data_IF_408006517762
#
_entry.id   IF_408006517762
#
_cell.length_a   1.000
_cell.length_b   1.000
_cell.length_c   1.000
_cell.angle_alpha   90.00
_cell.angle_beta   90.00
_cell.angle_gamma   90.00
#
_symmetry.space_group_name_H-M   'P 1'
#
loop_
_entity.id
_entity.type
_entity.pdbx_description
1 polymer ?
#
# COMPACT_ATOMS: atom_id res chain seq x y z
N UNK A 1 17.80 -48.60 -1.04
CA UNK A 1 18.29 -47.08 -0.49
C UNK A 1 17.32 -46.00 -1.49
N UNK A 2 16.88 -45.40 -0.94
CA UNK A 2 15.62 -44.12 -1.47
C UNK A 2 15.81 -43.94 -0.23
N UNK A 3 16.55 -42.62 -1.02
CA UNK A 3 16.57 -40.80 0.38
C UNK A 3 15.68 -40.30 -0.18
N UNK A 4 14.44 -40.24 -0.27
CA UNK A 4 13.36 -39.18 -0.70
C UNK A 4 13.52 -37.91 0.08
N UNK A 5 14.39 -37.46 -0.74
CA UNK A 5 14.98 -35.97 -0.73
C UNK A 5 13.54 -35.23 -0.80
N UNK A 6 12.61 -34.81 0.33
CA UNK A 6 11.70 -33.91 0.65
C UNK A 6 12.49 -32.64 1.19
N UNK A 7 12.72 -32.03 -0.23
CA UNK A 7 13.06 -30.27 0.03
C UNK A 7 11.84 -29.92 0.77
N UNK A 8 12.29 -29.14 1.55
CA UNK A 8 10.66 -28.97 2.14
C UNK A 8 10.05 -27.66 1.58
N UNK A 9 8.70 -27.70 1.31
CA UNK A 9 8.09 -26.88 0.46
C UNK A 9 8.13 -25.19 0.62
N UNK A 10 8.46 -24.36 -0.78
CA UNK A 10 9.20 -23.11 -0.15
C UNK A 10 7.92 -22.63 0.03
N UNK A 11 8.15 -21.51 1.38
CA UNK A 11 6.75 -20.64 1.47
C UNK A 11 6.07 -19.55 0.65
N UNK A 12 4.95 -19.99 0.50
CA UNK A 12 4.11 -18.66 -1.15
C UNK A 12 3.72 -17.50 -0.34
N UNK A 13 4.41 -16.41 -1.09
CA UNK A 13 4.22 -15.16 -0.86
C UNK A 13 3.02 -14.46 -2.13
N UNK A 14 2.07 -13.96 -1.14
CA UNK A 14 1.60 -12.60 -2.35
C UNK A 14 2.29 -11.36 -2.09
N UNK A 15 2.87 -10.85 -3.04
CA UNK A 15 3.36 -9.62 -3.02
C UNK A 15 2.65 -8.72 -3.81
N UNK A 16 1.91 -7.85 -2.89
CA UNK A 16 1.29 -6.46 -3.55
C UNK A 16 1.95 -5.33 -4.00
N UNK A 17 2.13 -5.69 -5.63
CA UNK A 17 2.89 -4.46 -6.59
C UNK A 17 2.10 -3.71 -6.89
N UNK A 18 2.93 -2.33 -6.58
CA UNK A 18 2.24 -1.14 -7.25
C UNK A 18 2.77 -0.59 -8.26
N UNK A 19 3.70 -1.29 -8.95
CA UNK A 19 4.66 -0.30 -10.04
C UNK A 19 5.73 0.37 -9.92
N UNK A 20 5.75 0.50 -8.44
CA UNK A 20 6.84 1.85 -7.50
C UNK A 20 7.57 0.53 -7.27
N UNK A 21 9.37 2.05 -6.87
CA UNK A 21 10.61 1.00 -6.93
C UNK A 21 10.52 -0.01 -5.98
N UNK A 22 9.37 0.63 -4.41
CA UNK A 22 9.56 -0.40 -3.32
C UNK A 22 9.29 -1.51 -3.51
N UNK A 23 8.01 -1.87 -3.97
CA UNK A 23 7.42 -3.31 -4.22
C UNK A 23 8.58 -3.96 -4.89
N UNK A 24 8.81 -3.81 -6.36
CA UNK A 24 9.49 -4.14 -7.21
C UNK A 24 10.96 -4.33 -6.72
N UNK A 25 11.48 -4.06 -5.10
CA UNK A 25 12.76 -4.51 -4.62
C UNK A 25 12.14 -5.13 -3.75
N UNK A 26 11.03 -5.49 -3.32
CA UNK A 26 10.36 -6.44 -2.55
C UNK A 26 10.43 -7.77 -2.95
N UNK A 27 10.13 -7.38 -4.01
CA UNK A 27 10.21 -9.05 -4.91
C UNK A 27 11.56 -9.54 -5.16
N UNK A 28 12.53 -8.60 -5.72
CA UNK A 28 13.70 -9.30 -5.66
C UNK A 28 14.47 -9.89 -4.27
N UNK A 29 14.15 -9.12 -3.29
CA UNK A 29 14.43 -9.33 -1.93
C UNK A 29 13.90 -11.45 -1.28
N UNK A 30 12.19 -11.14 -1.58
CA UNK A 30 11.86 -12.03 -1.25
C UNK A 30 12.36 -13.27 -2.27
N UNK A 31 12.88 -13.39 -3.25
CA UNK A 31 12.87 -14.20 -4.16
C UNK A 31 14.19 -14.96 -3.77
N UNK A 32 15.27 -13.83 -3.60
CA UNK A 32 16.94 -13.62 -2.98
C UNK A 32 16.54 -14.86 -1.69
N UNK A 33 15.41 -14.21 -0.64
CA UNK A 33 15.62 -15.22 0.57
C UNK A 33 15.04 -16.98 0.31
N UNK A 34 14.72 -16.82 -0.59
CA UNK A 34 13.74 -18.11 -1.21
C UNK A 34 12.40 -18.63 -1.41
N UNK A 35 11.66 -17.42 -0.95
CA UNK A 35 10.35 -17.80 -1.45
C UNK A 35 9.71 -17.89 -2.50
N UNK A 36 8.32 -18.50 -2.58
CA UNK A 36 7.95 -18.64 -4.07
C UNK A 36 6.59 -17.12 -3.90
N UNK A 37 7.43 -16.33 -4.86
CA UNK A 37 6.89 -14.73 -4.81
C UNK A 37 5.48 -15.03 -5.92
N UNK A 38 4.54 -14.67 -5.60
CA UNK A 38 3.43 -14.19 -6.71
C UNK A 38 3.15 -12.80 -6.58
N UNK A 39 3.43 -11.75 -7.71
CA UNK A 39 3.05 -10.25 -7.93
C UNK A 39 1.59 -10.10 -8.17
N UNK A 40 1.08 -9.13 -7.08
CA UNK A 40 -0.48 -8.67 -7.23
C UNK A 40 -0.72 -7.75 -6.99
N UNK A 41 -1.16 -7.08 -8.77
CA UNK A 41 -1.47 -5.76 -8.69
C UNK A 41 -2.95 -5.50 -8.14
N UNK A 42 -3.64 -4.59 -7.60
CA UNK A 42 -4.94 -4.24 -6.77
C UNK A 42 -5.39 -3.08 -8.16
N UNK A 43 -6.57 -3.48 -8.46
CA UNK A 43 -6.77 -2.53 -9.37
C UNK A 43 -8.16 -1.57 -8.37
N UNK A 44 -7.91 -0.76 -7.81
CA UNK A 44 -8.70 0.28 -6.64
C UNK A 44 -9.57 1.28 -7.16
N UNK A 45 -8.50 2.07 -8.25
CA UNK A 45 -9.12 3.12 -9.13
C UNK A 45 -8.93 3.13 -10.52
N UNK A 46 -9.48 3.71 -11.12
CA UNK A 46 -9.67 4.46 -12.82
C UNK A 46 -10.03 5.52 -13.22
N UNK A 47 -9.36 6.60 -13.65
CA UNK A 47 -9.98 7.86 -13.77
C UNK A 47 -9.30 8.16 -15.33
N UNK A 48 -10.03 9.08 -16.27
CA UNK A 48 -9.31 9.64 -17.23
C UNK A 48 -7.89 10.28 -16.54
N UNK A 49 -6.63 10.40 -17.29
CA UNK A 49 -5.57 10.65 -16.56
C UNK A 49 -4.96 10.24 -15.06
N UNK A 50 -5.96 8.99 -15.27
CA UNK A 50 -4.51 8.22 -13.56
C UNK A 50 -3.61 7.76 -14.26
N UNK A 51 -2.86 7.49 -13.14
CA UNK A 51 -1.41 6.64 -13.03
C UNK A 51 -1.45 5.10 -13.55
N UNK A 52 -2.65 4.63 -12.77
CA UNK A 52 -3.00 3.44 -12.86
C UNK A 52 -2.62 2.47 -13.74
N UNK A 53 -3.01 2.71 -15.03
CA UNK A 53 -2.71 2.23 -16.47
C UNK A 53 -0.91 1.59 -16.54
N UNK A 54 -0.30 3.06 -16.05
CA UNK A 54 1.27 3.20 -16.20
C UNK A 54 1.87 2.30 -15.14
N UNK A 55 1.21 2.45 -13.89
CA UNK A 55 1.49 1.88 -12.28
C UNK A 55 1.32 -0.06 -12.88
N UNK A 56 0.24 -0.10 -13.94
CA UNK A 56 0.31 -1.93 -13.17
C UNK A 56 1.37 -2.27 -14.54
N UNK A 57 1.34 -1.46 -15.63
CA UNK A 57 2.47 -1.81 -16.50
C UNK A 57 3.80 -2.32 -16.24
N UNK A 58 4.02 -1.28 -15.39
CA UNK A 58 5.24 -1.17 -14.49
C UNK A 58 5.18 -2.41 -13.71
N UNK A 59 4.41 -2.78 -12.83
CA UNK A 59 4.65 -4.16 -11.97
C UNK A 59 4.33 -5.27 -12.86
N UNK A 60 3.67 -5.01 -13.95
CA UNK A 60 3.76 -6.60 -14.71
C UNK A 60 5.09 -6.46 -15.52
N UNK A 61 6.18 -5.28 -16.10
CA UNK A 61 6.97 -6.10 -16.25
C UNK A 61 8.27 -6.45 -15.79
N UNK A 62 8.14 -5.85 -14.76
CA UNK A 62 8.80 -6.19 -13.26
C UNK A 62 8.55 -7.62 -13.05
N UNK A 63 7.48 -8.15 -12.50
CA UNK A 63 7.25 -9.36 -12.73
C UNK A 63 7.47 -10.51 -13.87
N UNK A 64 7.40 -9.83 -15.33
CA UNK A 64 7.70 -10.61 -16.23
C UNK A 64 9.67 -10.82 -16.30
N UNK A 65 10.43 -9.76 -16.10
CA UNK A 65 11.58 -9.43 -15.58
C UNK A 65 12.02 -10.81 -14.63
N UNK A 66 11.57 -10.43 -13.60
CA UNK A 66 11.73 -11.65 -12.23
C UNK A 66 11.14 -12.68 -12.70
N UNK A 67 10.55 -13.30 -13.90
CA UNK A 67 10.17 -14.43 -13.87
C UNK A 67 8.71 -15.02 -13.31
N UNK A 68 8.35 -14.21 -12.13
CA UNK A 68 7.22 -14.44 -11.18
C UNK A 68 5.54 -14.46 -11.49
N UNK A 69 4.64 -15.44 -11.67
CA UNK A 69 3.55 -15.25 -11.71
C UNK A 69 2.91 -13.88 -11.24
N UNK A 70 1.88 -13.62 -12.32
CA UNK A 70 1.42 -12.20 -11.71
C UNK A 70 -0.18 -11.76 -11.75
N UNK A 71 -0.75 -11.28 -10.79
CA UNK A 71 -2.15 -11.32 -10.62
C UNK A 71 -2.78 -10.03 -10.49
N UNK A 72 -3.96 -9.55 -11.13
CA UNK A 72 -4.95 -8.33 -11.20
C UNK A 72 -6.21 -8.53 -10.18
N UNK A 73 -6.05 -8.20 -8.76
CA UNK A 73 -7.41 -8.21 -8.14
C UNK A 73 -8.49 -7.19 -8.93
N UNK A 74 -9.64 -7.07 -9.29
CA UNK A 74 -10.28 -6.04 -9.35
C UNK A 74 -10.93 -5.17 -7.75
N UNK A 75 -10.39 -4.40 -7.34
CA UNK A 75 -10.85 -3.62 -6.48
C UNK A 75 -11.77 -2.55 -5.72
N UNK A 76 -11.87 -1.92 -7.69
CA UNK A 76 -12.72 -0.50 -7.70
C UNK A 76 -13.97 -0.13 -6.80
N UNK A 77 -14.84 -1.03 -6.93
CA UNK A 77 -16.26 -1.37 -6.12
C UNK A 77 -15.98 -1.07 -4.77
N UNK A 78 -15.01 -1.77 -4.11
CA UNK A 78 -15.40 -1.74 -2.71
C UNK A 78 -14.15 -0.95 -2.20
N UNK A 79 -13.12 -0.31 -3.09
CA UNK A 79 -12.01 1.01 -2.57
C UNK A 79 -13.39 1.69 -2.70
N UNK A 80 -13.85 2.31 -3.82
CA UNK A 80 -15.21 3.59 -3.89
C UNK A 80 -16.28 3.56 -2.44
N UNK A 81 -17.07 1.92 -2.10
CA UNK A 81 -17.36 2.17 -1.09
C UNK A 81 -17.13 2.25 -0.05
N UNK A 82 -15.74 1.81 0.74
CA UNK A 82 -15.18 1.81 2.10
C UNK A 82 -13.96 2.51 2.30
N UNK A 83 -13.34 3.49 1.28
CA UNK A 83 -12.31 4.44 1.35
C UNK A 83 -12.72 5.59 1.01
N UNK A 84 -13.38 5.51 -0.43
CA UNK A 84 -13.90 7.04 -1.46
C UNK A 84 -15.30 7.14 -0.37
N UNK A 85 -15.78 6.79 -0.08
CA UNK A 85 -17.55 7.03 0.45
C UNK A 85 -17.35 7.52 2.16
N UNK A 86 -16.26 6.62 2.53
CA UNK A 86 -15.67 7.32 4.17
C UNK A 86 -15.13 8.69 3.63
N UNK A 87 -14.01 8.57 2.92
CA UNK A 87 -13.57 10.06 2.64
C UNK A 87 -14.68 11.05 2.76
N UNK A 88 -15.66 10.78 1.65
CA UNK A 88 -16.50 12.22 1.52
C UNK A 88 -17.67 12.26 2.88
N UNK A 89 -17.99 11.39 3.66
CA UNK A 89 -18.76 11.22 4.81
C UNK A 89 -18.09 11.98 5.75
N UNK A 90 -17.04 11.82 6.46
CA UNK A 90 -16.30 12.72 7.09
C UNK A 90 -15.97 14.09 6.91
N UNK A 91 -15.42 14.35 5.62
CA UNK A 91 -15.84 16.03 5.15
C UNK A 91 -17.01 17.02 5.11
N UNK A 92 -18.14 15.65 5.02
CA UNK A 92 -19.11 16.20 5.25
C UNK A 92 -20.06 16.42 7.22
N UNK A 93 -18.69 15.92 7.84
CA UNK A 93 -19.47 16.04 9.19
C UNK A 93 -18.60 16.65 10.01
N UNK A 94 -17.88 17.91 8.91
CA UNK A 94 -16.83 18.82 9.13
C UNK A 94 -15.26 18.20 10.10
N UNK A 95 -14.79 16.83 9.84
CA UNK A 95 -13.94 16.20 10.17
C UNK A 95 -12.93 15.99 8.82
N UNK A 96 -11.45 15.89 9.63
CA UNK A 96 -10.29 15.48 8.47
C UNK A 96 -9.86 13.85 8.44
N UNK A 97 -10.74 13.09 7.11
CA UNK A 97 -10.17 12.14 7.54
C UNK A 97 -8.87 11.47 7.28
N UNK A 98 -8.33 10.25 6.87
CA UNK A 98 -7.45 9.77 6.75
C UNK A 98 -7.47 8.58 5.55
N UNK A 99 -7.43 8.67 4.28
CA UNK A 99 -8.39 7.53 3.77
C UNK A 99 -7.13 6.18 3.51
N UNK A 100 -5.65 7.04 3.85
CA UNK A 100 -4.58 5.75 3.69
C UNK A 100 -5.03 4.51 4.47
N UNK A 101 -4.89 4.93 5.93
CA UNK A 101 -5.30 4.52 6.78
C UNK A 101 -6.70 3.20 6.48
N UNK A 102 -7.45 3.48 5.95
CA UNK A 102 -8.56 2.68 5.57
C UNK A 102 -8.25 1.93 4.46
N UNK A 103 -7.63 2.57 3.49
CA UNK A 103 -7.29 1.84 2.53
C UNK A 103 -6.27 0.53 3.16
N UNK A 104 -5.46 0.59 3.81
CA UNK A 104 -4.92 -0.24 4.53
C UNK A 104 -5.45 -1.45 5.10
N UNK A 105 -6.55 -0.78 6.15
CA UNK A 105 -6.85 -1.43 7.04
C UNK A 105 -8.45 -2.15 5.91
N UNK A 106 -8.91 -2.15 4.62
CA UNK A 106 -9.89 -2.41 4.26
C UNK A 106 -9.95 -3.23 3.05
N UNK A 107 -8.45 -2.79 2.36
CA UNK A 107 -8.06 -2.95 1.16
C UNK A 107 -6.99 -3.91 1.69
N UNK A 108 -5.84 -3.17 1.26
CA UNK A 108 -4.41 -4.10 1.58
C UNK A 108 -4.39 -5.16 2.80
N UNK A 109 -5.06 -5.24 4.03
CA UNK A 109 -5.03 -5.88 5.04
C UNK A 109 -6.55 -6.61 5.04
N UNK A 110 -7.04 -6.29 4.63
CA UNK A 110 -8.77 -6.41 4.31
C UNK A 110 -8.60 -7.43 3.08
N UNK A 111 -9.37 -7.02 1.96
CA UNK A 111 -9.90 -7.56 0.33
C UNK A 111 -8.21 -8.68 0.35
N UNK A 112 -7.32 -8.02 0.02
CA UNK A 112 -6.30 -8.86 -0.29
C UNK A 112 -5.77 -9.63 0.57
N UNK A 113 -5.31 -9.39 1.64
CA UNK A 113 -4.88 -10.02 2.67
C UNK A 113 -6.09 -11.54 2.71
N UNK A 114 -7.19 -10.97 2.96
CA UNK A 114 -8.53 -12.46 2.70
C UNK A 114 -8.27 -13.61 1.71
N UNK A 115 -8.17 -12.71 0.34
CA UNK A 115 -8.04 -13.15 -0.48
C UNK A 115 -6.54 -14.28 -0.84
N UNK A 116 -5.76 -13.79 -0.12
CA UNK A 116 -4.27 -14.27 -0.06
C UNK A 116 -4.53 -15.74 0.66
N UNK A 117 -4.99 -15.40 1.67
CA UNK A 117 -4.79 -16.79 3.06
C UNK A 117 -6.21 -17.84 1.95
N UNK A 118 -7.31 -17.20 1.49
CA UNK A 118 -7.92 -18.19 0.74
C UNK A 118 -7.21 -18.86 -0.03
N UNK A 119 -6.43 -18.30 -1.39
CA UNK A 119 -6.01 -19.06 -2.03
C UNK A 119 -4.53 -19.70 -1.84
N UNK A 120 -4.35 -19.84 -0.71
CA UNK A 120 -3.79 -20.83 0.55
C UNK A 120 -1.95 -20.25 -0.22
N UNK A 121 -1.94 -18.98 0.10
CA UNK A 121 -0.46 -18.21 0.77
C UNK A 121 0.03 -18.22 1.68
N UNK A 122 0.89 -18.52 2.08
CA UNK A 122 1.60 -18.25 3.30
C UNK A 122 1.63 -17.05 3.88
N UNK A 123 2.22 -16.25 3.11
CA UNK A 123 1.98 -14.67 3.59
C UNK A 123 1.53 -13.84 2.48
N UNK A 124 1.21 -12.76 2.94
CA UNK A 124 1.49 -11.15 1.79
C UNK A 124 2.22 -10.68 2.25
N UNK A 125 3.16 -9.78 1.66
CA UNK A 125 4.17 -8.69 1.63
C UNK A 125 4.11 -7.51 0.46
N UNK A 126 4.12 -6.59 1.56
CA UNK A 126 3.87 -5.34 1.10
C UNK A 126 4.99 -4.34 0.64
N UNK A 127 5.00 -3.49 0.04
CA UNK A 127 6.52 -2.20 0.20
C UNK A 127 6.21 -1.45 1.27
N UNK A 128 5.51 -1.37 1.93
CA UNK A 128 5.46 -0.74 3.30
C UNK A 128 7.01 -0.53 4.02
N UNK A 129 7.53 0.46 4.75
CA UNK A 129 8.36 0.74 5.58
C UNK A 129 8.11 0.57 7.08
N UNK A 130 7.69 -0.89 7.23
CA UNK A 130 7.43 -0.87 8.78
C UNK A 130 7.82 -2.40 9.12
N UNK A 131 8.00 -2.94 10.12
CA UNK A 131 8.85 -4.36 10.85
C UNK A 131 7.90 -4.98 11.03
N UNK A 132 8.01 -6.42 11.38
CA UNK A 132 6.90 -7.27 12.30
C UNK A 132 7.61 -7.82 13.29
N UNK A 133 7.74 -7.87 14.21
CA UNK A 133 8.66 -8.44 15.76
C UNK A 133 7.75 -9.12 16.39
N UNK A 134 8.23 -10.59 16.42
CA UNK A 134 7.50 -11.76 17.54
C UNK A 134 8.29 -12.02 18.36
N UNK A 135 7.64 -12.10 19.60
CA UNK A 135 8.00 -12.59 20.60
C UNK A 135 7.37 -13.67 21.29
N UNK A 136 7.81 -14.53 22.34
CA UNK A 136 7.62 -15.97 22.73
C UNK A 136 5.53 -16.23 22.78
N UNK A 137 4.96 -14.76 22.92
CA UNK A 137 3.54 -14.89 22.16
C UNK A 137 2.59 -14.09 21.41
N UNK A 138 3.46 -13.20 21.00
CA UNK A 138 3.36 -12.13 20.36
C UNK A 138 3.64 -11.12 18.92
N UNK A 139 2.64 -10.90 18.25
CA UNK A 139 3.31 -10.33 17.10
C UNK A 139 2.75 -8.91 17.25
N UNK A 140 4.19 -7.97 16.97
CA UNK A 140 4.31 -6.59 17.29
C UNK A 140 4.86 -5.82 15.62
N UNK A 141 3.44 -5.21 15.41
CA UNK A 141 3.88 -4.20 14.33
C UNK A 141 4.86 -3.13 15.24
N UNK A 142 5.93 -2.86 14.78
CA UNK A 142 7.33 -1.76 14.91
C UNK A 142 7.77 -1.00 14.24
N UNK A 143 8.37 -0.13 14.39
CA UNK A 143 9.02 1.19 13.42
C UNK A 143 10.33 0.66 12.74
N UNK A 144 10.56 0.36 11.90
CA UNK A 144 11.39 -0.08 10.64
C UNK A 144 13.07 1.04 10.30
N UNK A 145 14.08 0.30 10.22
CA UNK A 145 15.03 1.08 10.36
C UNK A 145 14.81 2.34 9.75
N UNK A 146 14.40 2.53 8.72
CA UNK A 146 14.06 3.90 8.36
C UNK A 146 13.15 4.69 9.07
N UNK A 147 13.60 5.63 9.96
CA UNK A 147 12.61 6.37 10.85
C UNK A 147 11.38 7.74 9.99
N UNK A 148 12.49 8.14 9.03
CA UNK A 148 12.17 8.83 8.20
C UNK A 148 11.05 8.46 7.38
N UNK A 149 10.74 7.62 6.41
CA UNK A 149 9.64 6.97 5.93
C UNK A 149 9.14 5.97 6.80
N UNK A 150 8.66 5.66 7.86
CA UNK A 150 8.48 4.98 9.31
C UNK A 150 6.87 5.48 8.42
N UNK A 151 6.07 3.76 8.09
CA UNK A 151 4.96 3.51 7.65
C UNK A 151 3.45 3.26 8.78
N UNK A 152 4.30 2.89 10.12
CA UNK A 152 3.47 2.53 11.11
C UNK A 152 2.42 2.88 11.26
N UNK A 153 2.29 4.57 11.17
CA UNK A 153 1.52 5.25 11.51
C UNK A 153 0.26 4.82 10.88
N UNK A 154 0.13 4.51 9.82
CA UNK A 154 -0.61 4.12 8.88
C UNK A 154 -0.97 2.48 8.42
N UNK A 155 -0.90 1.82 9.17
CA UNK A 155 -0.87 0.41 9.80
C UNK A 155 -1.63 0.43 10.94
N UNK A 156 -1.68 1.00 11.92
CA UNK A 156 -2.06 0.85 13.05
C UNK A 156 -3.45 -0.16 13.33
N UNK A 157 -4.37 -0.15 12.43
CA UNK A 157 -5.57 -0.63 12.60
C UNK A 157 -5.67 -2.26 12.15
N UNK A 158 -4.01 -2.81 11.75
CA UNK A 158 -3.84 -3.85 11.54
C UNK A 158 -3.65 -4.96 12.54
N UNK A 159 -4.51 -6.06 12.51
CA UNK A 159 -4.45 -7.11 13.98
C UNK A 159 -3.16 -8.18 13.59
N UNK A 160 -3.12 -8.30 15.39
CA UNK A 160 -2.02 -9.59 15.45
C UNK A 160 -2.05 -10.36 14.41
N UNK A 161 -3.31 -10.73 13.77
CA UNK A 161 -3.18 -12.35 13.44
C UNK A 161 -3.16 -12.17 11.58
N UNK A 162 -3.53 -10.65 11.18
CA UNK A 162 -2.84 -10.22 9.93
C UNK A 162 -1.06 -10.03 9.97
N UNK A 163 -0.67 -9.17 11.07
CA UNK A 163 0.79 -9.31 11.34
C UNK A 163 1.90 -11.03 11.49
N UNK A 164 1.22 -11.53 11.94
CA UNK A 164 1.85 -12.79 11.77
C UNK A 164 1.60 -13.60 10.28
N UNK A 165 1.09 -13.17 9.30
CA UNK A 165 1.09 -13.83 7.99
C UNK A 165 1.81 -12.68 7.13
N UNK A 166 2.15 -11.11 7.51
CA UNK A 166 2.72 -10.43 6.76
C UNK A 166 4.24 -10.08 7.21
N UNK A 167 4.92 -9.66 5.68
CA UNK A 167 6.33 -9.66 5.71
C UNK A 167 6.28 -8.02 5.04
N UNK A 168 7.10 -7.56 5.87
CA UNK A 168 7.90 -6.00 5.36
C UNK A 168 9.07 -6.00 4.64
N UNK A 169 9.32 -6.39 3.38
CA UNK A 169 10.84 -6.89 2.88
C UNK A 169 12.27 -5.53 3.36
N UNK A 170 11.34 -4.21 3.29
CA UNK A 170 12.20 -3.18 3.53
C UNK A 170 12.49 -2.90 5.03
N UNK A 171 11.63 -3.84 5.65
CA UNK A 171 11.86 -3.71 7.59
C UNK A 171 13.17 -3.16 8.35
N UNK A 172 14.48 -3.12 7.14
CA UNK A 172 15.95 -2.92 7.86
C UNK A 172 16.47 -2.00 6.89
N UNK A 173 16.05 -1.37 5.83
CA UNK A 173 16.77 -0.98 4.79
C UNK A 173 16.14 0.80 4.66
N UNK A 174 16.75 1.38 4.72
CA UNK A 174 16.23 3.18 4.26
C UNK A 174 16.38 3.39 2.46
N UNK A 175 15.31 4.54 2.41
CA UNK A 175 14.79 4.50 1.22
C UNK A 175 15.88 4.84 -0.16
N UNK A 176 17.23 4.94 0.39
CA UNK A 176 18.24 5.30 -0.78
C UNK A 176 18.96 4.24 -0.75
N UNK A 177 18.88 3.33 0.24
CA UNK A 177 19.17 1.86 0.05
C UNK A 177 18.28 0.89 -0.97
N UNK A 178 16.88 1.41 -0.60
CA UNK A 178 16.00 0.55 -1.40
C UNK A 178 16.56 1.17 -3.04
N UNK A 179 16.43 2.14 -2.86
CA UNK A 179 17.00 2.83 -4.66
C UNK A 179 18.11 2.32 -5.14
N UNK A 180 19.27 2.21 -4.17
CA UNK A 180 20.56 1.34 -4.36
C UNK A 180 20.41 0.02 -4.73
N UNK A 181 19.53 -0.81 -4.46
CA UNK A 181 19.56 -1.79 -4.34
C UNK A 181 18.57 -2.39 -6.18
N UNK A 182 17.85 -1.15 -6.11
CA UNK A 182 16.82 -0.99 -7.05
C UNK A 182 17.97 -1.49 -8.21
N UNK A 183 19.08 -0.09 -8.21
CA UNK A 183 19.75 0.18 -9.45
C UNK A 183 20.83 -0.92 -9.65
N UNK A 184 20.96 -1.72 -8.59
CA UNK A 184 22.16 -2.88 -8.30
C UNK A 184 21.10 -3.63 -9.52
N UNK A 185 19.99 -3.92 -9.15
CA UNK A 185 19.33 -4.91 -9.86
C UNK A 185 19.09 -4.63 -11.11
N UNK A 186 19.13 -3.74 -11.77
CA UNK A 186 18.46 -3.13 -13.05
C UNK A 186 17.00 -3.03 -13.25
N UNK A 187 16.55 -2.57 -11.73
CA UNK A 187 14.68 -2.29 -11.95
C UNK A 187 15.00 -0.78 -12.93
N UNK A 188 13.97 -1.21 -14.04
CA UNK A 188 13.40 0.10 -14.30
C UNK A 188 12.99 1.30 -14.15
N UNK A 189 12.44 0.86 -13.14
CA UNK A 189 11.74 1.89 -11.88
C UNK A 189 12.75 2.33 -10.82
N UNK A 190 13.67 2.34 -10.78
CA UNK A 190 14.85 2.27 -9.98
C UNK A 190 14.57 4.10 -9.39
N UNK A 191 14.30 5.00 -10.97
CA UNK A 191 14.35 6.15 -11.10
C UNK A 191 13.33 6.99 -10.93
N UNK A 192 11.85 5.95 -10.74
CA UNK A 192 10.75 6.52 -10.41
C UNK A 192 10.42 7.22 -9.40
N UNK A 193 9.75 8.44 -9.23
CA UNK A 193 9.39 9.34 -8.45
C UNK A 193 8.59 8.32 -7.59
N UNK A 194 8.26 8.66 -6.02
CA UNK A 194 7.78 7.92 -5.08
C UNK A 194 6.19 8.34 -5.50
N UNK A 195 5.00 7.79 -4.96
CA UNK A 195 3.60 8.09 -5.36
C UNK A 195 2.90 8.90 -4.15
N UNK A 196 2.88 10.35 -4.54
CA UNK A 196 2.55 10.99 -3.80
C UNK A 196 0.88 11.27 -3.90
N UNK A 197 0.13 11.94 -2.60
CA UNK A 197 -1.41 11.99 -2.88
C UNK A 197 -2.41 10.59 -2.26
N UNK A 198 -3.62 10.63 -2.38
CA UNK A 198 -4.21 9.55 -1.72
C UNK A 198 -4.31 8.51 -2.36
N UNK A 199 -4.20 7.50 -1.69
CA UNK A 199 -3.35 5.92 -2.13
C UNK A 199 -4.28 5.22 -3.30
N UNK A 200 -3.96 5.06 -4.39
CA UNK A 200 -4.74 4.59 -5.46
C UNK A 200 -5.37 5.66 -6.53
N UNK A 201 -5.68 6.60 -5.81
CA UNK A 201 -6.39 7.94 -6.68
C UNK A 201 -4.95 8.84 -7.45
N UNK A 202 -3.67 8.67 -6.25
CA UNK A 202 -2.38 9.71 -6.79
C UNK A 202 -2.52 10.95 -6.34
N UNK A 203 -1.85 11.29 -7.30
CA UNK A 203 -1.51 13.39 -7.35
C UNK A 203 -2.95 13.75 -7.96
N UNK A 204 -3.90 14.19 -6.73
CA UNK A 204 -4.83 14.77 -6.92
C UNK A 204 -4.70 16.04 -5.90
N UNK A 205 -5.70 17.43 -6.32
CA UNK A 205 -5.47 17.95 -5.82
C UNK A 205 -7.17 17.96 -5.07
N UNK A 206 -6.86 17.82 -3.54
CA UNK A 206 -7.86 17.48 -2.52
C UNK A 206 -9.07 18.05 -2.70
N UNK A 207 -8.82 19.86 -2.97
CA UNK A 207 -9.61 20.39 -2.80
C UNK A 207 -10.70 20.66 -4.49
N UNK A 208 -10.09 19.86 -5.71
CA UNK A 208 -10.95 20.00 -6.47
C UNK A 208 -11.63 18.90 -6.82
N UNK A 209 -11.01 17.90 -5.96
CA UNK A 209 -11.54 16.51 -5.75
C UNK A 209 -12.87 16.43 -5.20
N UNK A 210 -12.72 16.98 -3.61
CA UNK A 210 -14.07 17.61 -2.77
C UNK A 210 -14.71 18.20 -3.49
N UNK A 211 -14.59 19.74 -4.20
CA UNK A 211 -15.23 20.49 -5.08
C UNK A 211 -15.85 20.07 -6.02
N UNK A 212 -15.84 18.80 -6.27
CA UNK A 212 -16.37 17.99 -7.88
C UNK A 212 -17.94 17.20 -7.26
N UNK A 213 -17.65 16.76 -5.82
CA UNK A 213 -18.80 16.22 -5.26
C UNK A 213 -19.79 17.05 -4.51
N UNK A 214 -18.86 17.90 -2.97
CA UNK A 214 -19.42 18.57 -2.21
C UNK A 214 -19.90 19.94 -2.42
N UNK A 215 -19.65 20.56 -3.82
CA UNK A 215 -20.10 22.07 -4.26
C UNK A 215 -19.15 22.98 -2.81
N UNK A 216 -19.25 23.92 -3.76
CA UNK A 216 -19.45 25.09 -2.63
C UNK A 216 -20.52 25.23 -1.18
N UNK A 217 -19.81 25.59 -0.19
CA UNK A 217 -20.52 26.02 1.15
C UNK A 217 -19.80 27.25 1.96
N UNK A 218 -20.35 28.51 1.19
CA UNK A 218 -19.66 29.76 1.96
C UNK A 218 -19.77 29.70 3.47
N UNK A 219 -19.24 30.33 3.92
CA UNK A 219 -19.46 30.83 5.41
C UNK A 219 -18.27 31.75 5.88
N UNK A 220 -18.83 32.51 6.98
CA UNK A 220 -18.13 33.80 7.41
C UNK A 220 -16.84 33.08 8.53
N UNK A 221 -15.96 33.58 8.52
CA UNK A 221 -14.32 32.91 8.96
C UNK A 221 -14.49 33.80 10.46
N UNK A 222 -15.02 33.67 11.64
CA UNK A 222 -14.57 33.98 12.93
C UNK A 222 -13.40 34.03 13.98
N UNK A 223 -12.77 34.97 14.13
CA UNK A 223 -12.26 35.04 15.46
C UNK A 223 -12.52 34.44 16.80
N UNK A 224 -11.74 34.18 17.88
CA UNK A 224 -12.61 33.72 19.25
C UNK A 224 -13.46 34.51 20.12
N UNK A 225 -13.78 35.62 19.41
CA UNK A 225 -14.35 36.65 19.89
C UNK A 225 -15.56 36.78 19.21
N UNK A 226 -15.90 36.27 18.10
CA UNK A 226 -16.74 35.65 17.54
C UNK A 226 -17.08 36.70 16.48
N UNK A 227 -16.00 38.48 16.41
CA UNK A 227 -15.72 38.97 14.99
C UNK A 227 -15.74 38.47 13.59
N UNK A 228 -16.65 38.21 13.23
CA UNK A 228 -16.21 38.33 11.42
C UNK A 228 -15.17 38.77 11.02
N UNK A 229 -14.11 37.99 10.36
CA UNK A 229 -12.88 38.71 9.63
C UNK A 229 -12.65 38.06 8.26
N UNK A 230 -13.29 37.27 7.81
CA UNK A 230 -13.50 36.96 6.80
C UNK A 230 -14.46 35.87 6.01
N UNK A 231 -14.14 35.17 4.70
CA UNK A 231 -15.11 34.25 4.44
C UNK A 231 -14.12 33.33 3.67
N UNK A 232 -15.02 31.85 3.75
CA UNK A 232 -13.70 30.79 3.13
C UNK A 232 -15.64 29.85 2.39
N UNK A 233 -14.78 29.36 0.89
CA UNK A 233 -15.51 28.59 0.68
C UNK A 233 -16.58 27.69 0.87
N UNK A 234 -16.18 27.06 1.55
CA UNK A 234 -16.51 25.50 2.53
C UNK A 234 -15.03 25.33 2.69
#
# INVERSE_FOLDING_TARGET
MQKNSHTPAKKRVALGMSGGVDSSTCAHLLIEQGYEVTGVYLECWRAPGCRSEEDRKDALKVALELGIPFKVLDFKDAYRDRVVEYFFTEYEKGLTPNPDVMCNKEIKFGLFYDWAMAEGFDYVATGHYAKTTTNDSHTYLTVPADTHKDQTYFLYLITEEQLKHTLFPLEDLTKDEVREEATKRGLHVSNKKDSVGICFIGDINVHDFLYERLGENPGDVVDTNGVVIGKHTG
#
